data_IF_912063918808
#
_entry.id   IF_912063918808
#
_cell.length_a   1.000
_cell.length_b   1.000
_cell.length_c   1.000
_cell.angle_alpha   90.00
_cell.angle_beta   90.00
_cell.angle_gamma   90.00
#
_symmetry.space_group_name_H-M   'P 1'
#
loop_
_entity.id
_entity.type
_entity.pdbx_description
1 polymer ?
#
# COMPACT_ATOMS: atom_id res chain seq x y z
N UNK A 1 8.23 -2.01 -18.64
CA UNK A 1 7.11 -2.21 -17.24
C UNK A 1 8.65 -1.68 -16.13
N UNK A 2 9.17 -1.29 -15.93
CA UNK A 2 9.99 -0.50 -15.06
C UNK A 2 9.58 0.92 -15.08
N UNK A 3 9.31 1.52 -15.89
CA UNK A 3 8.95 3.18 -15.71
C UNK A 3 8.07 3.79 -14.66
N UNK A 4 7.29 3.17 -14.55
CA UNK A 4 5.54 3.63 -14.27
C UNK A 4 5.62 3.64 -13.00
N UNK A 5 6.27 2.85 -12.51
CA UNK A 5 6.39 2.61 -10.85
C UNK A 5 7.20 3.70 -10.30
N UNK A 6 8.45 4.41 -10.23
CA UNK A 6 9.30 5.31 -9.97
C UNK A 6 8.58 7.00 -10.22
N UNK A 7 7.29 6.64 -10.87
CA UNK A 7 6.76 8.14 -11.06
C UNK A 7 5.65 8.46 -9.56
N UNK A 8 5.22 7.25 -8.77
CA UNK A 8 4.13 7.41 -7.79
C UNK A 8 4.29 8.47 -6.91
N UNK A 9 5.96 9.13 -6.50
CA UNK A 9 6.28 9.77 -5.53
C UNK A 9 5.70 11.63 -6.03
N UNK A 10 4.94 11.32 -6.93
CA UNK A 10 4.58 13.44 -7.85
C UNK A 10 3.45 13.59 -8.13
N UNK A 11 2.79 12.57 -8.92
CA UNK A 11 2.01 12.39 -9.55
C UNK A 11 0.84 12.89 -8.96
N UNK A 12 -0.61 13.55 -9.42
CA UNK A 12 -2.20 13.46 -8.85
C UNK A 12 -1.99 12.34 -8.43
N UNK A 13 -3.19 12.20 -6.76
CA UNK A 13 -3.37 10.78 -6.71
C UNK A 13 -4.73 10.24 -7.51
N UNK A 14 -4.71 9.33 -7.75
CA UNK A 14 -5.75 8.72 -8.42
C UNK A 14 -7.06 8.78 -7.63
N UNK A 15 -8.31 9.33 -8.03
CA UNK A 15 -9.52 9.47 -7.73
C UNK A 15 -10.69 8.43 -8.01
N UNK A 16 -11.95 8.58 -7.34
CA UNK A 16 -12.26 7.21 -7.49
C UNK A 16 -13.35 6.86 -8.82
N UNK A 17 -13.82 8.33 -9.36
CA UNK A 17 -13.95 8.46 -10.48
C UNK A 17 -13.07 8.36 -11.97
N UNK A 18 -11.93 8.07 -11.48
CA UNK A 18 -10.88 7.99 -12.61
C UNK A 18 -11.19 6.71 -13.63
N UNK A 19 -10.46 6.82 -14.87
CA UNK A 19 -10.48 5.79 -15.73
C UNK A 19 -9.53 4.32 -15.26
N UNK A 20 -10.12 3.16 -15.05
CA UNK A 20 -10.08 2.16 -14.27
C UNK A 20 -8.84 1.63 -15.60
N UNK A 21 -7.64 0.75 -15.34
CA UNK A 21 -6.50 0.41 -15.89
C UNK A 21 -6.29 -0.76 -15.18
N UNK A 22 -7.03 -2.03 -15.42
CA UNK A 22 -6.75 -3.26 -15.00
C UNK A 22 -5.68 -4.01 -15.14
N UNK A 23 -4.80 -4.37 -14.29
CA UNK A 23 -3.26 -4.72 -14.54
C UNK A 23 -3.36 -6.34 -14.85
N UNK A 24 -4.31 -7.06 -14.45
CA UNK A 24 -4.11 -8.52 -13.99
C UNK A 24 -5.92 -9.22 -13.98
N UNK A 25 -5.53 -10.43 -14.43
CA UNK A 25 -6.59 -11.13 -14.64
C UNK A 25 -7.44 -10.91 -13.47
N UNK A 26 -7.04 -10.92 -11.94
CA UNK A 26 -7.61 -10.57 -10.46
C UNK A 26 -8.21 -9.18 -10.49
N UNK A 27 -7.76 -8.37 -11.10
CA UNK A 27 -7.97 -6.93 -10.87
C UNK A 27 -9.21 -6.94 -12.32
N UNK A 28 -9.19 -7.42 -13.35
CA UNK A 28 -10.39 -7.73 -14.28
C UNK A 28 -11.78 -8.11 -13.37
N UNK A 29 -11.45 -9.08 -12.69
CA UNK A 29 -12.53 -9.87 -12.10
C UNK A 29 -13.30 -8.90 -10.64
N UNK A 30 -12.54 -8.11 -10.67
CA UNK A 30 -12.80 -7.42 -9.09
C UNK A 30 -13.58 -5.98 -9.89
N UNK A 31 -12.89 -5.25 -11.07
CA UNK A 31 -13.79 -4.42 -11.63
C UNK A 31 -15.03 -4.98 -12.51
N UNK A 32 -15.20 -6.33 -13.17
CA UNK A 32 -16.45 -6.89 -13.20
C UNK A 32 -17.36 -7.36 -12.22
N UNK A 33 -16.99 -7.12 -10.79
CA UNK A 33 -17.58 -7.44 -9.53
C UNK A 33 -18.53 -6.02 -9.09
N UNK A 34 -17.26 -4.75 -9.60
CA UNK A 34 -17.98 -3.50 -9.67
C UNK A 34 -18.95 -3.23 -10.21
N UNK A 35 -18.68 -3.69 -11.48
CA UNK A 35 -19.97 -3.25 -12.65
C UNK A 35 -21.51 -3.72 -12.22
N UNK A 36 -21.29 -5.16 -11.84
CA UNK A 36 -22.45 -6.28 -11.16
C UNK A 36 -23.26 -5.39 -9.97
N UNK A 37 -22.21 -4.90 -9.27
CA UNK A 37 -23.17 -4.40 -7.79
C UNK A 37 -23.73 -3.17 -8.66
N UNK A 38 -23.16 -2.52 -9.44
CA UNK A 38 -24.01 -0.69 -9.87
C UNK A 38 -25.30 -1.37 -11.15
N UNK A 39 -25.32 -2.72 -11.26
CA UNK A 39 -26.07 -2.74 -12.59
C UNK A 39 -27.09 -3.36 -11.40
N UNK A 40 -27.05 -4.06 -10.28
CA UNK A 40 -27.81 -4.63 -9.55
C UNK A 40 -28.92 -3.53 -8.18
N UNK A 41 -27.94 -2.43 -7.77
CA UNK A 41 -28.56 -1.43 -7.29
C UNK A 41 -29.41 -0.99 -8.25
N UNK A 42 -28.95 -0.38 -9.26
CA UNK A 42 -29.49 0.65 -10.45
C UNK A 42 -30.88 -0.50 -10.81
N UNK A 43 -30.86 -1.58 -11.03
CA UNK A 43 -32.38 -2.23 -11.77
C UNK A 43 -32.81 -2.87 -10.89
N UNK A 44 -32.42 -3.39 -9.64
CA UNK A 44 -33.36 -4.26 -9.05
C UNK A 44 -33.96 -3.02 -7.95
N UNK A 45 -33.19 -2.32 -7.59
CA UNK A 45 -33.47 -1.36 -6.30
C UNK A 45 -33.31 -1.54 -4.86
N UNK A 46 -33.36 -2.75 -4.77
CA UNK A 46 -33.63 -3.42 -3.51
C UNK A 46 -32.45 -3.77 -2.32
N UNK A 47 -31.03 -3.32 -3.39
CA UNK A 47 -29.73 -3.78 -2.75
C UNK A 47 -28.64 -2.66 -2.99
N UNK A 48 -27.87 -1.77 -1.85
CA UNK A 48 -27.47 -0.97 -2.32
C UNK A 48 -25.81 -1.82 -2.45
N UNK A 49 -25.09 -1.30 -3.19
CA UNK A 49 -23.97 -1.80 -3.67
C UNK A 49 -22.62 -1.20 -3.03
N UNK A 50 -21.57 -1.51 -2.42
CA UNK A 50 -20.65 -0.54 -2.07
C UNK A 50 -19.10 -1.43 -2.48
N UNK A 51 -18.39 -0.91 -3.02
CA UNK A 51 -17.41 -1.41 -3.63
C UNK A 51 -15.91 -0.78 -2.90
N UNK A 52 -15.75 -1.89 -2.24
CA UNK A 52 -14.56 -1.05 -1.46
C UNK A 52 -12.78 -1.97 -1.95
N UNK A 53 -11.97 -0.95 -2.69
CA UNK A 53 -10.81 -1.13 -2.75
C UNK A 53 -10.06 -1.30 -2.07
N UNK A 54 -9.66 -2.38 -1.93
CA UNK A 54 -9.04 -2.51 -0.61
C UNK A 54 -7.25 -2.80 -1.46
N UNK A 55 -6.77 -1.73 -0.25
CA UNK A 55 -5.02 -1.51 -0.53
C UNK A 55 -4.25 -3.02 -0.28
N UNK A 56 -3.16 -3.30 0.55
CA UNK A 56 -2.50 -4.43 0.87
C UNK A 56 -2.27 -4.20 2.48
N UNK A 57 -3.29 -5.27 2.48
CA UNK A 57 -3.46 -5.43 4.18
C UNK A 57 -2.98 -6.81 4.97
N UNK A 58 -2.02 -7.34 4.22
CA UNK A 58 -1.80 -8.58 4.81
C UNK A 58 -0.77 -9.09 5.56
N UNK A 59 0.49 -7.77 6.44
CA UNK A 59 1.07 -7.25 7.68
C UNK A 59 0.78 -6.08 7.87
N UNK A 60 1.06 -6.61 9.70
CA UNK A 60 1.05 -5.20 10.67
C UNK A 60 2.52 -4.16 10.01
N UNK A 61 3.12 -4.90 9.76
CA UNK A 61 4.54 -4.07 9.58
C UNK A 61 4.92 -4.11 7.85
N UNK A 62 4.79 -3.10 7.33
CA UNK A 62 5.21 -2.91 5.68
C UNK A 62 6.55 -3.38 5.82
N UNK A 63 7.14 -2.77 6.34
CA UNK A 63 8.80 -2.77 6.50
C UNK A 63 9.57 -4.60 6.36
N UNK A 64 8.82 -5.00 7.40
CA UNK A 64 9.13 -6.11 7.50
C UNK A 64 8.69 -7.66 6.68
N UNK A 65 7.70 -7.29 5.90
CA UNK A 65 6.97 -8.22 5.17
C UNK A 65 7.78 -9.04 4.63
N UNK A 66 7.59 -10.39 4.61
CA UNK A 66 8.25 -11.36 3.80
C UNK A 66 7.75 -11.18 2.14
N UNK A 67 8.53 -10.47 1.13
CA UNK A 67 8.23 -10.71 0.01
C UNK A 67 8.46 -11.65 -1.06
N UNK A 68 8.28 -12.33 -1.97
CA UNK A 68 9.40 -13.44 -2.37
C UNK A 68 10.36 -12.80 -3.28
N UNK A 69 11.44 -13.03 -3.67
CA UNK A 69 12.33 -12.02 -3.78
C UNK A 69 12.62 -11.86 -5.67
N UNK A 70 11.82 -12.29 -6.27
CA UNK A 70 11.07 -12.03 -7.54
C UNK A 70 10.01 -10.69 -7.07
N UNK A 71 9.70 -10.20 -6.38
CA UNK A 71 9.03 -9.19 -5.48
C UNK A 71 9.76 -8.15 -4.74
N UNK A 72 10.62 -8.64 -4.40
CA UNK A 72 11.17 -7.68 -2.87
C UNK A 72 11.99 -7.18 -4.14
N UNK A 73 11.42 -5.88 -4.47
CA UNK A 73 12.07 -4.86 -5.17
C UNK A 73 12.20 -3.62 -4.62
N UNK A 74 12.99 -2.53 -4.67
CA UNK A 74 12.46 -1.42 -4.11
C UNK A 74 11.45 -0.74 -4.57
N UNK A 75 11.59 -0.90 -6.09
CA UNK A 75 9.89 -0.36 -6.55
C UNK A 75 8.66 -0.94 -5.90
N UNK A 76 8.49 -2.28 -5.73
CA UNK A 76 8.02 -2.94 -5.23
C UNK A 76 7.37 -2.55 -3.53
N UNK A 77 8.36 -2.48 -3.09
CA UNK A 77 8.38 -2.34 -1.36
C UNK A 77 7.84 -0.22 -1.17
N UNK A 78 8.15 0.30 -2.02
CA UNK A 78 7.70 1.85 -2.33
C UNK A 78 6.19 1.68 -2.63
N UNK A 79 5.82 0.81 -3.98
CA UNK A 79 4.08 0.75 -4.14
C UNK A 79 3.32 0.07 -2.93
N UNK A 80 4.14 -1.05 -1.92
CA UNK A 80 3.32 -1.50 -1.18
C UNK A 80 3.20 -0.79 0.01
N UNK A 81 4.38 0.05 0.31
CA UNK A 81 4.41 1.39 1.65
C UNK A 81 3.00 2.39 1.02
N UNK A 82 2.70 2.43 -0.26
CA UNK A 82 1.64 3.95 -0.57
C UNK A 82 0.34 3.01 -0.42
N UNK A 83 0.47 1.75 -1.01
CA UNK A 83 -0.84 1.15 -0.66
C UNK A 83 -0.99 0.41 0.69
N UNK A 84 -0.59 0.02 1.68
CA UNK A 84 -0.61 -0.70 3.32
C UNK A 84 -1.62 0.01 3.77
N UNK A 85 -2.71 -1.17 4.19
CA UNK A 85 -3.75 -0.96 5.21
C UNK A 85 -3.36 -1.92 6.20
N UNK A 86 -3.38 -1.35 7.71
CA UNK A 86 -3.18 -1.51 8.62
C UNK A 86 -4.46 -2.31 8.86
N UNK A 87 -4.37 -3.57 9.79
CA UNK A 87 -5.85 -4.33 10.64
C UNK A 87 -6.88 -3.42 11.30
N UNK A 88 -6.05 -2.10 11.83
CA UNK A 88 -6.59 -1.32 12.94
C UNK A 88 -8.27 -0.88 11.55
N UNK A 89 -7.27 0.34 10.59
CA UNK A 89 -8.15 0.73 9.39
C UNK A 89 -9.33 0.05 8.81
N UNK A 90 -8.45 -1.09 8.25
CA UNK A 90 -9.62 -2.25 8.01
C UNK A 90 -10.71 -2.66 8.66
N UNK A 91 -10.66 -2.29 9.84
CA UNK A 91 -11.84 -2.64 11.00
C UNK A 91 -12.66 -1.33 11.01
N UNK A 92 -11.83 -0.17 11.17
CA UNK A 92 -12.17 1.05 10.91
C UNK A 92 -13.77 1.61 9.68
N UNK A 93 -12.76 0.92 8.50
CA UNK A 93 -13.50 1.41 7.08
C UNK A 93 -14.72 0.23 7.21
N UNK A 94 -14.39 -1.32 7.68
CA UNK A 94 -15.88 -2.09 7.44
C UNK A 94 -17.05 -1.32 8.45
N UNK A 95 -16.25 -1.01 9.92
CA UNK A 95 -17.13 -0.70 10.87
C UNK A 95 -18.42 0.74 10.53
N UNK A 96 -16.98 1.41 9.84
CA UNK A 96 -18.35 2.70 8.96
C UNK A 96 -18.95 2.26 7.95
N UNK A 97 -18.77 1.49 6.82
CA UNK A 97 -19.45 0.65 5.99
C UNK A 97 -20.90 0.14 6.69
N UNK A 98 -20.94 -0.77 7.68
CA UNK A 98 -22.03 -0.67 8.08
C UNK A 98 -22.39 -0.10 9.05
N UNK A 99 -22.42 0.92 9.80
CA UNK A 99 -23.19 2.09 10.26
C UNK A 99 -23.71 3.25 9.44
N UNK A 100 -23.40 2.47 7.98
CA UNK A 100 -23.92 4.03 6.95
C UNK A 100 -25.15 3.81 6.67
N UNK A 101 -26.24 4.63 6.62
CA UNK A 101 -27.63 4.41 6.56
C UNK A 101 -28.46 3.85 5.10
N UNK A 102 -28.74 3.18 4.95
CA UNK A 102 -29.37 2.32 3.92
C UNK A 102 -30.53 3.33 3.69
N UNK A 103 -30.55 3.88 2.18
CA UNK A 103 -31.35 4.69 1.50
C UNK A 103 -33.23 3.76 1.67
N UNK A 104 -33.81 4.36 1.86
CA UNK A 104 -35.42 3.76 2.05
C UNK A 104 -35.77 3.21 1.03
N UNK A 105 -35.23 3.86 -0.26
CA UNK A 105 -35.68 2.95 -2.04
C UNK A 105 -34.67 3.36 -2.80
N UNK A 106 -34.73 2.75 -4.00
CA UNK A 106 -33.81 3.16 -5.26
C UNK A 106 -32.43 2.53 -5.09
N UNK A 107 -31.93 1.86 -4.42
CA UNK A 107 -30.69 1.15 -4.35
C UNK A 107 -29.62 2.18 -5.42
N UNK A 108 -28.35 2.03 -4.05
CA UNK A 108 -27.56 3.23 -4.67
C UNK A 108 -26.43 2.23 -5.11
N UNK A 109 -25.15 2.97 -5.55
CA UNK A 109 -24.16 2.08 -5.64
C UNK A 109 -22.79 3.84 -5.76
N UNK A 110 -21.73 3.08 -4.50
CA UNK A 110 -20.97 3.95 -4.30
C UNK A 110 -19.59 3.03 -4.17
N UNK A 111 -18.46 3.51 -4.34
CA UNK A 111 -16.95 3.05 -4.12
C UNK A 111 -16.26 3.66 -3.03
N UNK A 112 -15.31 3.04 -2.61
CA UNK A 112 -14.40 3.61 -2.13
C UNK A 112 -12.66 2.84 -2.13
N UNK A 113 -11.79 4.04 -1.67
CA UNK A 113 -10.44 3.23 -1.74
C UNK A 113 -9.99 3.05 -0.10
N UNK A 114 -10.01 1.94 0.03
CA UNK A 114 -9.33 1.89 1.69
C UNK A 114 -8.15 1.26 1.73
N UNK A 115 -7.00 2.11 2.37
CA UNK A 115 -5.28 2.20 2.97
C UNK A 115 -5.34 2.96 4.12
N UNK A 116 -4.42 2.65 4.55
CA UNK A 116 -4.27 3.44 5.77
C UNK A 116 -3.72 5.07 5.29
N UNK A 117 -3.39 5.96 6.05
CA UNK A 117 -2.94 7.31 6.12
C UNK A 117 -1.61 7.39 5.63
N UNK A 118 -1.15 6.76 4.85
CA UNK A 118 0.21 6.97 4.11
C UNK A 118 0.84 7.86 3.70
N UNK A 119 2.08 8.21 4.37
CA UNK A 119 2.74 9.50 4.05
C UNK A 119 2.62 9.77 2.14
N UNK A 120 3.30 8.71 1.57
CA UNK A 120 3.42 8.13 -0.08
C UNK A 120 2.08 7.68 -0.76
N UNK A 121 0.65 8.07 -0.26
CA UNK A 121 -0.71 7.48 -0.85
C UNK A 121 -0.43 7.88 -1.61
N UNK A 122 -1.00 7.07 -3.08
CA UNK A 122 -1.38 6.73 -4.30
C UNK A 122 -2.64 7.17 -4.50
N UNK A 123 -3.53 7.16 -3.61
CA UNK A 123 -4.96 7.11 -4.01
C UNK A 123 -6.02 8.31 -2.73
N UNK A 124 -6.85 9.00 -3.67
CA UNK A 124 -7.31 9.95 -3.12
C UNK A 124 -8.35 9.41 -2.35
N UNK A 125 -8.42 10.09 -0.50
CA UNK A 125 -9.03 9.50 0.19
C UNK A 125 -9.89 10.58 1.05
N UNK A 126 -10.26 11.39 0.31
CA UNK A 126 -10.53 12.83 0.30
C UNK A 126 -12.48 12.19 -0.27
N UNK A 127 -12.87 11.79 -1.04
CA UNK A 127 -13.84 10.98 -1.43
C UNK A 127 -14.39 9.62 -0.32
N UNK A 128 -13.70 9.29 -0.22
CA UNK A 128 -14.00 8.23 1.05
C UNK A 128 -14.25 8.40 2.64
N UNK A 129 -13.59 9.38 3.05
CA UNK A 129 -13.30 9.74 4.38
C UNK A 129 -14.80 10.91 4.27
N UNK A 130 -15.07 11.46 3.57
CA UNK A 130 -16.30 12.48 3.22
C UNK A 130 -17.56 11.50 2.76
N UNK A 131 -17.47 10.00 2.45
CA UNK A 131 -18.66 9.08 2.07
C UNK A 131 -18.90 8.67 3.30
N UNK A 132 -17.67 7.75 3.96
CA UNK A 132 -17.87 7.10 5.07
C UNK A 132 -17.88 7.96 6.35
N UNK A 133 -17.24 9.35 6.59
CA UNK A 133 -17.19 10.10 7.46
C UNK A 133 -15.69 9.36 8.99
N UNK A 134 -15.33 8.33 8.15
CA UNK A 134 -13.77 7.71 9.08
C UNK A 134 -13.01 8.59 8.04
N UNK A 135 -11.72 8.63 9.17
CA UNK A 135 -10.32 9.06 8.45
C UNK A 135 -9.33 8.00 9.26
N UNK A 136 -8.75 7.26 8.21
CA UNK A 136 -7.68 6.05 8.71
C UNK A 136 -6.57 7.00 9.81
N UNK A 137 -5.73 6.44 10.04
CA UNK A 137 -5.37 6.69 11.80
C UNK A 137 -4.06 6.20 11.68
N UNK A 138 -3.33 5.01 11.10
CA UNK A 138 -2.21 4.66 10.85
C UNK A 138 -1.42 4.78 9.58
N UNK A 139 0.08 5.20 9.83
CA UNK A 139 0.64 5.35 8.32
C UNK A 139 1.86 4.64 8.50
N UNK A 140 2.31 3.66 7.01
CA UNK A 140 3.22 3.06 6.58
C UNK A 140 4.56 3.67 7.42
N UNK A 141 4.72 4.81 7.21
CA UNK A 141 6.05 6.16 7.69
C UNK A 141 6.31 5.70 8.36
N UNK A 142 5.69 5.36 9.34
CA UNK A 142 6.40 5.06 11.11
C UNK A 142 7.35 3.77 11.19
N UNK A 143 7.08 2.93 10.03
CA UNK A 143 7.74 1.71 9.87
C UNK A 143 9.31 1.72 9.39
N UNK A 144 9.05 2.92 8.73
CA UNK A 144 10.58 3.44 7.41
C UNK A 144 11.47 4.56 8.04
N UNK A 145 10.83 5.08 8.94
CA UNK A 145 11.92 6.12 9.96
C UNK A 145 12.79 5.41 10.92
N UNK A 146 12.72 4.46 11.21
CA UNK A 146 14.19 3.93 11.71
C UNK A 146 14.85 3.34 10.83
N UNK A 147 15.27 3.23 9.63
CA UNK A 147 15.70 2.79 8.57
C UNK A 147 17.29 3.63 8.50
N UNK A 148 16.67 5.22 8.61
CA UNK A 148 17.58 6.33 8.44
C UNK A 148 18.86 6.35 9.68
N UNK A 149 18.65 6.49 10.63
CA UNK A 149 19.47 6.29 12.01
C UNK A 149 20.70 5.33 11.96
N UNK A 150 20.80 4.37 11.13
CA UNK A 150 21.46 3.09 11.37
C UNK A 150 22.59 3.56 9.79
N UNK A 151 23.14 4.58 9.83
CA UNK A 151 24.53 4.28 8.73
C UNK A 151 25.20 4.05 9.40
N UNK A 152 26.37 3.37 9.48
CA UNK A 152 27.26 3.29 10.42
C UNK A 152 28.23 4.19 9.98
N UNK A 153 28.81 4.44 11.35
CA UNK A 153 29.60 6.36 11.11
C UNK A 153 30.61 6.30 10.47
N UNK A 154 31.52 7.01 9.78
CA UNK A 154 32.46 7.00 9.00
C UNK A 154 33.40 7.21 9.82
N UNK A 155 33.42 6.79 11.19
CA UNK A 155 34.90 6.69 12.01
C UNK A 155 34.65 4.77 12.22
N UNK A 156 33.84 4.06 11.94
CA UNK A 156 33.98 2.90 12.02
C UNK A 156 34.68 2.13 10.96
N UNK A 157 34.67 2.85 9.76
CA UNK A 157 34.82 2.05 8.65
C UNK A 157 36.77 2.35 8.55
N UNK A 158 37.16 3.38 9.41
CA UNK A 158 38.45 3.90 9.65
C UNK A 158 39.38 2.19 10.47
N UNK A 159 38.40 2.09 11.57
CA UNK A 159 38.83 1.20 12.78
C UNK A 159 39.66 0.03 11.94
N UNK A 160 38.77 -0.34 10.83
CA UNK A 160 38.91 -1.96 10.29
C UNK A 160 39.80 -2.01 9.10
N UNK A 161 40.38 -0.74 8.27
CA UNK A 161 41.05 -0.74 7.72
C UNK A 161 42.78 -0.99 8.33
N UNK A 162 42.95 -1.26 9.34
CA UNK A 162 44.37 -0.84 10.08
C UNK A 162 44.88 -2.72 10.60
N UNK A 163 44.29 -3.33 10.02
CA UNK A 163 44.45 -4.86 10.64
C UNK A 163 45.07 -6.21 9.69
N UNK A 164 45.19 -5.29 8.63
CA UNK A 164 45.87 -6.33 7.44
C UNK A 164 47.48 -6.10 7.07
N UNK A 165 48.17 -6.14 7.77
CA UNK A 165 49.95 -6.45 7.63
C UNK A 165 50.12 -6.67 9.13
N UNK A 166 50.27 -8.00 9.33
CA UNK A 166 51.85 -8.20 8.81
C UNK A 166 51.53 -10.03 9.48
N UNK A 167 51.67 -10.82 8.40
CA UNK A 167 51.94 -11.68 8.06
C UNK A 167 53.08 -12.65 7.72
N UNK A 168 54.40 -12.95 8.03
CA UNK A 168 55.50 -13.11 6.95
C UNK A 168 55.98 -13.91 6.36
N UNK A 169 56.60 -13.69 5.51
CA UNK A 169 57.60 -14.57 4.27
C UNK A 169 58.36 -15.56 5.12
N UNK A 170 58.29 -16.70 5.32
CA UNK A 170 59.11 -17.94 5.40
C UNK A 170 59.42 -18.75 4.05
N UNK A 171 60.98 -18.45 3.67
CA UNK A 171 61.84 -19.10 2.77
C UNK A 171 62.16 -20.62 3.33
N UNK A 172 61.95 -21.61 3.25
CA UNK A 172 62.97 -22.74 3.56
C UNK A 172 63.10 -23.40 2.25
N UNK A 173 64.29 -23.30 1.68
CA UNK A 173 64.93 -24.66 0.44
C UNK A 173 66.14 -25.07 1.73
N UNK A 174 66.20 -26.48 0.98
CA UNK A 174 67.41 -27.56 1.80
C UNK A 174 66.85 -28.75 0.77
#
# INVERSE_FOLDING_TARGET
>A
ENGRLATLRTGPQIKLGGEEWPNSFYAVSKTFGESLLRLYSAVQGHYDGIAVRIGWIQFDDPAKAPLPLSWDTPAHREYLRAVWLSKRDAHGYFQALLALPLPDCGGSFNACWATSNNGHAVFDLDETVDFLKYRPQDNAEDFFVSACHSSPNAKDVQRNAGAVEVAGVSKTSA
#
